data_IF_187765381595
#
_entry.id   IF_187765381595
#
_cell.length_a   1.000
_cell.length_b   1.000
_cell.length_c   1.000
_cell.angle_alpha   90.00
_cell.angle_beta   90.00
_cell.angle_gamma   90.00
#
_symmetry.space_group_name_H-M   'P 1'
#
loop_
_entity.id
_entity.type
_entity.pdbx_description
1 polymer ?
#
# COMPACT_ATOMS: atom_id res chain seq x y z
N UNK A 1 -21.49 -7.39 15.09
CA UNK A 1 -21.15 -6.32 15.23
C UNK A 1 -19.54 -5.61 15.11
N UNK A 2 -18.81 -6.57 15.83
CA UNK A 2 -17.24 -6.14 15.92
C UNK A 2 -16.28 -5.84 14.50
N UNK A 3 -16.92 -6.67 13.41
CA UNK A 3 -16.53 -6.65 12.01
C UNK A 3 -16.91 -6.36 11.41
N UNK A 4 -18.32 -5.49 11.74
CA UNK A 4 -18.69 -4.33 10.68
C UNK A 4 -17.64 -2.98 11.03
N UNK A 5 -17.66 -2.88 12.62
CA UNK A 5 -16.92 -1.71 12.73
C UNK A 5 -15.29 -1.28 12.35
N UNK A 6 -14.89 -2.95 12.60
CA UNK A 6 -13.34 -2.86 11.88
C UNK A 6 -13.68 -2.74 10.03
N UNK A 7 -14.54 -3.20 9.48
CA UNK A 7 -14.82 -2.72 8.37
C UNK A 7 -14.68 -1.71 7.61
N UNK A 8 -15.63 -0.44 8.48
CA UNK A 8 -15.92 0.56 8.72
C UNK A 8 -14.76 1.41 8.79
N UNK A 9 -13.81 0.83 9.83
CA UNK A 9 -12.37 2.28 9.75
C UNK A 9 -11.65 1.64 8.81
N UNK A 10 -11.89 0.73 8.31
CA UNK A 10 -10.89 0.17 6.93
C UNK A 10 -11.21 0.88 5.34
N UNK A 11 -12.45 1.61 5.89
CA UNK A 11 -12.86 2.11 4.32
C UNK A 11 -12.08 2.36 3.67
N UNK A 12 -11.27 3.42 3.96
CA UNK A 12 -10.70 3.97 3.11
C UNK A 12 -9.12 3.21 2.40
N UNK A 13 -8.44 2.54 3.28
CA UNK A 13 -7.74 1.36 2.72
C UNK A 13 -8.14 0.46 1.77
N UNK A 14 -9.63 0.08 2.24
CA UNK A 14 -10.46 -0.88 0.65
C UNK A 14 -10.96 0.18 -0.38
N UNK A 15 -11.04 1.17 -0.33
CA UNK A 15 -11.04 2.15 -1.58
C UNK A 15 -10.29 2.45 -1.95
N UNK A 16 -8.69 2.44 -1.38
CA UNK A 16 -7.28 2.85 -2.17
C UNK A 16 -6.61 1.66 -2.61
N UNK A 17 -6.99 0.79 -1.99
CA UNK A 17 -6.90 -0.92 -2.38
C UNK A 17 -7.61 -1.04 -4.04
N UNK A 18 -8.69 -0.82 -4.44
CA UNK A 18 -9.18 -0.89 -5.45
C UNK A 18 -8.90 -0.04 -6.06
N UNK A 19 -8.32 1.09 -5.74
CA UNK A 19 -7.80 2.42 -6.82
C UNK A 19 -6.80 1.40 -7.54
N UNK A 20 -5.77 0.80 -6.62
CA UNK A 20 -4.76 0.63 -6.81
C UNK A 20 -4.35 -0.77 -8.03
N UNK A 21 -5.85 -1.73 -7.47
CA UNK A 21 -5.97 -2.60 -8.54
C UNK A 21 -6.31 -2.14 -10.19
N UNK A 22 -7.22 -1.09 -10.16
CA UNK A 22 -7.35 -0.74 -11.37
C UNK A 22 -6.51 0.22 -12.21
N UNK A 23 -5.64 1.27 -11.34
CA UNK A 23 -4.59 2.11 -11.84
C UNK A 23 -3.39 0.99 -11.96
N UNK A 24 -2.87 -0.13 -11.31
CA UNK A 24 -1.63 -1.16 -11.94
C UNK A 24 -2.45 -2.13 -13.45
N UNK A 25 -4.03 -1.91 -13.77
CA UNK A 25 -4.07 -2.84 -14.45
C UNK A 25 -4.63 -1.95 -15.52
N UNK A 26 -4.41 -0.32 -15.42
CA UNK A 26 -5.18 0.24 -16.90
C UNK A 26 -3.92 0.04 -17.66
N UNK A 27 -4.33 -0.34 -19.16
CA UNK A 27 -3.39 -0.32 -20.33
C UNK A 27 -3.13 1.89 -20.62
N UNK A 28 -1.96 2.15 -20.44
CA UNK A 28 -2.19 3.36 -20.90
C UNK A 28 -1.29 3.53 -22.47
N UNK A 29 -2.12 4.29 -23.16
CA UNK A 29 -1.66 4.83 -24.83
C UNK A 29 -0.20 4.80 -24.89
N UNK A 30 0.48 4.05 -26.07
CA UNK A 30 1.44 4.33 -26.15
C UNK A 30 1.74 5.68 -26.64
N UNK A 31 1.33 6.30 -26.73
CA UNK A 31 1.42 8.11 -27.28
C UNK A 31 1.52 8.64 -25.99
N UNK A 32 1.07 8.46 -25.12
CA UNK A 32 1.71 9.32 -24.01
C UNK A 32 2.80 8.97 -23.02
N UNK A 33 3.49 7.89 -23.34
CA UNK A 33 4.85 7.62 -23.22
C UNK A 33 5.83 8.44 -23.84
N UNK A 34 5.61 9.30 -24.95
CA UNK A 34 6.22 10.24 -25.31
C UNK A 34 6.36 11.35 -24.98
N UNK A 35 5.65 11.28 -24.08
CA UNK A 35 5.70 13.02 -23.98
C UNK A 35 6.39 13.52 -22.86
N UNK A 36 7.41 13.20 -22.30
CA UNK A 36 8.38 13.20 -21.55
C UNK A 36 8.13 13.45 -20.12
N UNK A 37 6.90 12.84 -19.51
CA UNK A 37 6.01 13.47 -18.44
C UNK A 37 6.55 11.26 -17.84
N UNK A 38 6.79 10.86 -18.33
CA UNK A 38 6.77 8.95 -18.03
C UNK A 38 8.27 8.47 -18.64
N UNK A 39 9.22 9.24 -17.40
CA UNK A 39 10.80 8.12 -17.63
C UNK A 39 10.61 6.67 -17.31
N UNK A 40 11.79 6.01 -17.79
CA UNK A 40 11.86 4.62 -17.36
C UNK A 40 11.64 4.51 -16.00
N UNK A 41 11.29 3.82 -15.27
CA UNK A 41 10.89 3.33 -14.06
C UNK A 41 9.51 4.21 -13.30
N UNK A 42 9.42 4.97 -14.12
CA UNK A 42 7.69 5.95 -13.96
C UNK A 42 6.87 4.79 -12.65
N UNK A 43 6.86 3.80 -13.44
CA UNK A 43 5.58 2.82 -13.38
C UNK A 43 6.16 2.18 -11.92
N UNK A 44 7.68 1.66 -11.26
CA UNK A 44 7.66 1.06 -10.05
C UNK A 44 7.84 2.18 -9.28
N UNK A 45 7.90 3.33 -9.41
CA UNK A 45 7.43 4.57 -8.81
C UNK A 45 6.06 4.74 -7.73
N UNK A 46 5.51 4.35 -8.98
CA UNK A 46 3.85 4.13 -8.59
C UNK A 46 3.40 3.20 -7.85
N UNK A 47 3.97 2.51 -7.26
CA UNK A 47 3.91 1.11 -7.03
C UNK A 47 4.31 1.36 -5.77
N UNK A 48 5.62 1.80 -5.39
CA UNK A 48 5.97 2.09 -4.27
C UNK A 48 5.01 3.43 -3.86
N UNK A 49 5.06 4.28 -4.10
CA UNK A 49 4.35 5.63 -3.84
C UNK A 49 2.18 4.58 -3.34
N UNK A 50 2.21 4.04 -4.10
CA UNK A 50 0.64 3.23 -3.70
C UNK A 50 0.76 2.71 -2.96
N UNK A 51 1.12 1.41 -2.62
CA UNK A 51 2.03 0.80 -1.37
C UNK A 51 2.41 1.49 0.00
N UNK A 52 2.81 2.72 -0.28
CA UNK A 52 3.22 3.48 1.28
C UNK A 52 1.92 3.69 1.58
N UNK A 53 1.42 4.99 0.56
CA UNK A 53 0.35 5.39 0.69
C UNK A 53 -1.01 4.03 1.59
N UNK A 54 -1.08 3.12 0.64
CA UNK A 54 -2.07 1.97 1.05
C UNK A 54 -1.74 1.13 3.14
N UNK A 55 -0.17 1.52 2.86
CA UNK A 55 0.20 1.14 4.34
C UNK A 55 -0.45 1.94 5.77
N UNK A 56 0.18 3.22 5.08
CA UNK A 56 -0.27 4.66 5.92
C UNK A 56 -2.42 4.41 6.31
N UNK A 57 -2.80 3.98 5.51
CA UNK A 57 -4.13 3.98 5.52
C UNK A 57 -4.27 2.78 6.35
N UNK A 58 -3.98 1.77 6.00
CA UNK A 58 -4.11 0.97 7.30
C UNK A 58 -3.70 0.57 8.61
N UNK A 59 -3.04 1.32 8.85
CA UNK A 59 -2.30 1.85 9.99
C UNK A 59 -3.30 2.98 10.56
N UNK A 60 -4.10 3.95 9.93
CA UNK A 60 -5.04 4.99 10.35
C UNK A 60 -6.58 4.21 10.69
N UNK A 61 -6.58 3.24 10.01
CA UNK A 61 -7.59 2.66 10.08
C UNK A 61 -7.70 1.61 11.63
N UNK A 62 -6.55 1.34 12.00
CA UNK A 62 -6.53 0.46 13.10
C UNK A 62 -6.43 1.30 14.04
N UNK A 63 -6.07 2.83 14.21
CA UNK A 63 -6.03 3.63 15.29
C UNK A 63 -7.50 4.09 15.48
N UNK A 64 -8.10 4.34 14.32
CA UNK A 64 -9.17 4.74 14.32
C UNK A 64 -10.56 3.58 15.09
N UNK A 65 -9.78 2.45 15.12
CA UNK A 65 -10.64 1.22 15.57
C UNK A 65 -10.40 1.14 17.08
N UNK A 66 -9.28 1.12 17.35
CA UNK A 66 -8.72 0.75 18.70
C UNK A 66 -8.56 2.13 19.18
N UNK A 67 -8.72 3.18 18.93
CA UNK A 67 -9.02 4.93 19.52
C UNK A 67 -7.40 4.79 20.31
N UNK A 68 -6.34 3.82 20.30
CA UNK A 68 -5.03 4.24 20.40
C UNK A 68 -4.39 3.79 19.64
N UNK A 69 -2.79 4.60 20.08
CA UNK A 69 -1.34 4.25 19.27
C UNK A 69 -0.94 3.38 19.74
N UNK A 70 -0.64 2.20 19.53
CA UNK A 70 0.06 0.99 19.72
C UNK A 70 0.97 0.24 18.65
N UNK A 71 2.07 0.22 18.88
CA UNK A 71 3.24 -0.53 18.43
C UNK A 71 3.36 -1.83 18.25
N UNK A 72 2.40 -2.71 17.91
CA UNK A 72 2.22 -4.19 18.21
C UNK A 72 3.21 -4.99 16.89
N UNK A 73 3.96 -5.71 16.91
CA UNK A 73 4.56 -6.65 15.86
C UNK A 73 3.38 -7.32 14.96
N UNK A 74 2.56 -7.95 15.80
CA UNK A 74 1.81 -8.81 15.41
C UNK A 74 0.58 -7.96 14.18
N UNK A 75 0.51 -6.66 13.99
CA UNK A 75 -0.34 -5.82 13.42
C UNK A 75 0.92 -5.36 12.18
N UNK A 76 1.77 -4.98 12.85
CA UNK A 76 3.04 -4.86 11.47
C UNK A 76 2.96 -5.99 10.83
N UNK A 77 3.12 -7.37 11.23
CA UNK A 77 3.36 -8.19 10.42
C UNK A 77 1.93 -8.78 9.67
N UNK A 78 0.50 -8.03 10.28
CA UNK A 78 -0.57 -8.34 9.30
C UNK A 78 -0.74 -7.37 8.02
N UNK A 79 -0.15 -6.35 8.32
CA UNK A 79 -0.55 -4.97 7.25
C UNK A 79 1.00 -5.23 6.18
N UNK A 80 1.87 -5.81 6.28
CA UNK A 80 2.65 -6.22 5.47
C UNK A 80 2.56 -7.51 4.95
N UNK A 81 1.46 -8.68 5.66
CA UNK A 81 0.81 -9.48 4.57
C UNK A 81 -0.52 -9.25 3.75
N UNK A 82 -0.89 -8.80 4.30
CA UNK A 82 -2.16 -7.66 3.43
C UNK A 82 -1.67 -7.32 2.09
N UNK A 83 -0.36 -6.41 2.66
CA UNK A 83 0.31 -5.80 1.47
C UNK A 83 1.38 -6.64 0.05
N UNK A 84 1.60 -7.46 0.90
CA UNK A 84 2.20 -8.47 0.01
C UNK A 84 1.12 -9.55 -0.68
N UNK A 85 0.13 -10.33 -0.02
CA UNK A 85 -1.10 -10.30 -1.11
C UNK A 85 -1.90 -9.92 -2.11
N UNK A 86 -2.00 -8.46 -1.49
CA UNK A 86 -2.64 -7.66 -2.53
C UNK A 86 -1.12 -7.24 -3.70
N UNK A 87 -0.04 -7.04 -3.93
CA UNK A 87 1.21 -6.93 -4.51
C UNK A 87 1.21 -8.30 -5.49
N UNK A 88 1.46 -9.51 -4.87
CA UNK A 88 1.68 -10.61 -5.72
C UNK A 88 0.38 -11.18 -6.11
N UNK A 89 -0.84 -10.52 -5.71
CA UNK A 89 -2.15 -10.68 -6.44
C UNK A 89 -2.13 -9.70 -8.00
N UNK A 90 -1.70 -8.70 -7.71
CA UNK A 90 -1.79 -7.99 -8.89
C UNK A 90 -0.79 -8.55 -10.00
N UNK A 91 0.49 -8.80 -9.21
CA UNK A 91 1.14 -9.38 -10.48
C UNK A 91 0.93 -10.60 -11.17
N UNK A 92 0.13 -11.36 -10.38
CA UNK A 92 -0.85 -12.86 -10.40
C UNK A 92 -1.58 -12.43 -11.80
N UNK A 93 -2.86 -11.36 -11.72
CA UNK A 93 -3.42 -11.06 -12.84
C UNK A 93 -2.88 -10.09 -13.86
N UNK A 94 -1.46 -9.64 -13.86
CA UNK A 94 -1.20 -9.21 -14.90
C UNK A 94 -0.72 -10.26 -15.83
N UNK A 95 -0.17 -11.34 -15.12
CA UNK A 95 0.39 -12.68 -15.84
C UNK A 95 -0.63 -13.29 -16.13
N UNK A 96 -2.01 -13.50 -15.87
CA UNK A 96 -2.42 -14.12 -16.15
C UNK A 96 -3.77 -13.84 -17.16
N UNK A 97 -3.91 -12.68 -16.86
CA UNK A 97 -5.04 -11.79 -17.78
C UNK A 97 -5.02 -11.44 -18.57
N UNK A 98 -3.78 -10.09 -18.23
CA UNK A 98 -3.56 -9.38 -19.81
C UNK A 98 -2.55 -9.29 -20.09
N UNK A 99 -2.55 -9.41 -21.97
CA UNK A 99 -1.82 -10.12 -22.57
C UNK A 99 -0.72 -8.45 -22.94
N UNK A 100 -0.95 -7.82 -22.68
CA UNK A 100 -0.35 -6.16 -23.05
C UNK A 100 0.60 -6.55 -21.45
N UNK A 101 0.31 -6.90 -20.47
CA UNK A 101 1.49 -6.25 -18.99
C UNK A 101 2.14 -7.68 -18.94
N UNK A 102 3.28 -7.87 -18.72
CA UNK A 102 4.43 -8.99 -18.17
C UNK A 102 4.54 -8.59 -16.91
N UNK A 103 4.19 -9.86 -15.84
CA UNK A 103 4.60 -9.44 -14.58
C UNK A 103 5.72 -9.23 -14.05
N UNK A 104 6.29 -8.54 -13.13
CA UNK A 104 7.39 -7.96 -13.09
C UNK A 104 8.15 -8.42 -11.56
N UNK A 105 8.88 -9.09 -11.06
CA UNK A 105 9.31 -9.13 -9.52
C UNK A 105 9.99 -7.75 -9.31
N UNK A 106 10.43 -6.75 -9.97
CA UNK A 106 10.54 -5.43 -9.45
C UNK A 106 9.81 -4.84 -8.66
N UNK A 107 8.23 -5.03 -9.55
CA UNK A 107 7.03 -4.20 -9.42
C UNK A 107 6.80 -4.73 -7.88
N UNK A 108 6.50 -5.96 -7.36
CA UNK A 108 6.15 -6.50 -6.05
C UNK A 108 7.38 -6.09 -5.34
N UNK A 109 8.78 -5.98 -5.69
CA UNK A 109 9.89 -5.79 -4.93
C UNK A 109 9.96 -4.16 -4.38
N UNK A 110 8.78 -3.25 -4.92
CA UNK A 110 8.85 -1.87 -4.89
C UNK A 110 7.47 -1.83 -4.21
N UNK A 111 6.60 -2.67 -4.05
CA UNK A 111 5.30 -2.83 -3.59
C UNK A 111 6.02 -2.92 -1.79
N UNK A 112 6.95 -4.12 -1.80
CA UNK A 112 7.27 -4.34 -0.40
C UNK A 112 7.85 -3.06 -0.14
N UNK A 113 9.29 -2.40 -0.84
CA UNK A 113 9.32 -1.32 -0.26
C UNK A 113 8.45 -0.03 0.21
N UNK A 114 7.42 0.32 -0.50
CA UNK A 114 6.87 0.93 0.06
C UNK A 114 5.84 0.71 1.32
N UNK A 115 5.44 -0.68 1.15
CA UNK A 115 5.43 -0.73 2.91
C UNK A 115 6.06 -0.71 3.97
N UNK A 116 7.58 -0.89 3.80
CA UNK A 116 8.37 -0.71 4.95
C UNK A 116 8.80 0.66 4.91
N UNK A 117 8.49 1.62 4.34
CA UNK A 117 8.85 3.02 3.85
C UNK A 117 7.20 3.38 5.22
N UNK A 118 6.28 2.92 5.15
CA UNK A 118 4.97 3.38 5.72
C UNK A 118 4.63 2.51 6.69
N UNK A 119 5.73 1.30 7.38
CA UNK A 119 6.06 0.94 8.65
C UNK A 119 6.43 1.71 9.21
N UNK A 120 7.81 2.30 8.64
CA UNK A 120 8.73 3.00 9.19
C UNK A 120 8.18 4.40 9.64
N UNK A 121 7.57 5.18 8.86
CA UNK A 121 6.95 6.24 9.09
C UNK A 121 6.08 6.27 9.92
N UNK A 122 5.36 5.04 10.80
CA UNK A 122 3.90 5.07 11.68
C UNK A 122 4.66 4.72 12.54
N UNK A 123 5.78 3.86 12.71
CA UNK A 123 6.87 4.12 14.05
C UNK A 123 7.71 5.22 14.27
N UNK A 124 8.21 6.01 13.98
CA UNK A 124 8.46 7.31 14.32
C UNK A 124 7.62 8.61 14.67
N UNK A 125 6.75 7.82 14.00
CA UNK A 125 5.05 9.06 14.50
C UNK A 125 4.66 8.45 16.04
N UNK A 126 4.77 6.71 16.50
CA UNK A 126 5.07 6.48 17.72
C UNK A 126 5.78 6.53 18.50
N UNK A 127 7.11 6.70 18.21
CA UNK A 127 8.09 7.09 19.08
C UNK A 127 8.56 8.84 19.71
N UNK A 128 7.68 9.48 18.43
CA UNK A 128 7.74 10.96 18.95
C UNK A 128 6.28 11.40 20.22
N UNK A 129 5.24 10.51 19.60
CA UNK A 129 4.29 10.70 20.37
C UNK A 129 4.43 9.85 22.28
N UNK A 130 5.27 8.89 21.89
CA UNK A 130 5.82 8.61 23.45
C UNK A 130 6.69 9.46 24.08
N UNK A 131 7.69 10.08 23.43
CA UNK A 131 8.85 11.26 24.07
C UNK A 131 7.62 12.32 24.43
N UNK A 132 6.68 12.60 23.81
CA UNK A 132 5.85 13.78 24.82
C UNK A 132 4.93 13.58 25.55
N UNK A 133 4.85 12.47 25.69
CA UNK A 133 3.95 11.94 27.45
C UNK A 133 5.23 11.57 28.33
N UNK A 134 6.06 11.86 27.76
CA UNK A 134 7.12 11.52 29.38
C UNK A 134 8.03 12.50 29.98
N UNK A 135 7.53 14.07 28.92
CA UNK A 135 8.04 15.34 29.19
C UNK A 135 6.77 15.74 30.30
#
# INVERSE_FOLDING_TARGET
MKFYEALKSQRWSIIWAIVILVLCNIELPENDLSSGFFFEGYDKLGHLGFFYVLTVLLFYGKINYQHNFSFRSLTIFKIIMISAILGGGIELMQWKLFTYRSAEWWDFGCDMIGCLMGVFSYALIHLSNYNEKRV
#
